data_IF_010680979980
#
_entry.id   IF_010680979980
#
_cell.length_a   1.000
_cell.length_b   1.000
_cell.length_c   1.000
_cell.angle_alpha   90.00
_cell.angle_beta   90.00
_cell.angle_gamma   90.00
#
_symmetry.space_group_name_H-M   'P 1'
#
loop_
_entity.id
_entity.type
_entity.pdbx_description
1 polymer ?
#
# COMPACT_ATOMS: atom_id res chain seq x y z
N UNK A 1 -5.75 4.13 -4.03
CA UNK A 1 -5.88 3.62 -3.12
C UNK A 1 -7.41 4.07 -3.16
N UNK A 2 -8.41 3.99 -3.23
CA UNK A 2 -10.01 4.45 -2.88
C UNK A 2 -10.26 4.75 -1.85
N UNK A 3 -10.33 5.61 -1.44
CA UNK A 3 -11.21 6.09 0.12
C UNK A 3 -12.67 6.09 0.53
N UNK A 4 -13.27 4.69 0.17
CA UNK A 4 -14.77 5.30 0.25
C UNK A 4 -15.05 5.82 1.33
N UNK A 5 -14.86 5.95 2.65
CA UNK A 5 -14.97 6.75 3.62
C UNK A 5 -15.48 8.39 3.55
N UNK A 6 -14.19 8.71 2.51
CA UNK A 6 -14.22 10.37 2.02
C UNK A 6 -14.23 10.89 0.51
N UNK A 7 -14.96 9.51 0.18
CA UNK A 7 -14.95 9.42 -1.30
C UNK A 7 -13.56 10.05 -1.99
N UNK A 8 -12.52 9.92 -1.82
CA UNK A 8 -11.25 10.17 -2.53
C UNK A 8 -10.45 9.27 -2.90
N UNK A 9 -10.10 9.72 -4.15
CA UNK A 9 -7.98 8.87 -4.61
C UNK A 9 -7.09 9.25 -3.72
N UNK A 10 -6.53 8.12 -3.26
CA UNK A 10 -5.66 8.49 -2.96
C UNK A 10 -4.53 7.84 -3.71
N UNK A 11 -3.50 8.75 -4.15
CA UNK A 11 -2.44 8.32 -5.19
C UNK A 11 -0.46 8.45 -4.77
N UNK A 12 -0.21 7.95 -4.89
CA UNK A 12 1.63 8.09 -4.76
C UNK A 12 2.37 9.34 -5.97
N UNK A 13 2.82 10.07 -5.94
CA UNK A 13 3.40 10.40 -7.05
C UNK A 13 4.46 10.68 -6.68
N UNK A 14 5.86 10.18 -7.32
CA UNK A 14 7.02 10.25 -7.04
C UNK A 14 7.66 9.87 -5.30
N UNK A 15 7.56 11.60 -4.76
CA UNK A 15 8.12 12.24 -3.78
C UNK A 15 6.64 12.68 -3.05
N UNK A 16 5.42 12.83 -3.51
CA UNK A 16 4.10 13.04 -2.73
C UNK A 16 2.89 12.30 -2.40
N UNK A 17 2.16 12.34 -1.60
CA UNK A 17 0.78 11.61 -1.61
C UNK A 17 -0.36 12.99 -2.06
N UNK A 18 -1.34 12.23 -3.05
CA UNK A 18 -2.00 12.83 -3.38
C UNK A 18 -3.33 12.65 -3.20
N UNK A 19 -4.06 13.62 -2.46
CA UNK A 19 -5.47 13.01 -2.85
C UNK A 19 -6.60 13.70 -4.38
N UNK A 20 -7.32 12.68 -5.05
CA UNK A 20 -8.21 13.13 -5.87
C UNK A 20 -9.82 13.10 -5.72
N UNK A 21 -10.46 14.09 -6.07
CA UNK A 21 -11.79 13.88 -6.08
C UNK A 21 -12.46 13.44 -7.40
N UNK A 22 -13.06 12.07 -7.33
CA UNK A 22 -13.71 11.96 -8.52
C UNK A 22 -15.24 12.95 -8.76
N UNK A 23 -14.82 13.21 -10.16
CA UNK A 23 -16.02 14.22 -10.85
C UNK A 23 -16.69 13.50 -11.84
N UNK A 24 -17.92 14.42 -12.39
CA UNK A 24 -18.50 13.84 -13.71
C UNK A 24 -18.16 16.23 -14.45
N UNK A 25 -17.10 15.83 -15.34
CA UNK A 25 -17.29 17.00 -15.87
C UNK A 25 -17.52 16.67 -17.19
N UNK A 26 -19.01 17.86 -17.79
CA UNK A 26 -19.81 17.42 -19.23
C UNK A 26 -19.46 15.81 -19.47
N UNK A 27 -20.24 15.23 -18.72
CA UNK A 27 -20.78 13.55 -18.68
C UNK A 27 -19.41 12.98 -18.83
N UNK A 28 -18.49 13.06 -18.88
CA UNK A 28 -17.00 12.57 -18.53
C UNK A 28 -16.77 12.62 -17.53
N UNK A 29 -16.02 11.24 -17.00
CA UNK A 29 -15.11 11.42 -15.63
C UNK A 29 -13.91 11.75 -15.80
N UNK A 30 -13.62 12.52 -14.35
CA UNK A 30 -12.30 13.27 -14.09
C UNK A 30 -11.80 13.51 -13.15
N UNK A 31 -10.68 13.38 -12.47
CA UNK A 31 -10.48 13.55 -11.28
C UNK A 31 -9.82 14.80 -10.99
N UNK A 32 -10.26 15.04 -9.93
CA UNK A 32 -9.41 16.65 -9.51
C UNK A 32 -8.67 16.47 -8.50
N UNK A 33 -6.98 16.78 -8.71
CA UNK A 33 -6.29 17.16 -7.56
C UNK A 33 -6.92 17.67 -6.40
N UNK A 34 -7.03 17.39 -4.89
CA UNK A 34 -7.51 18.13 -4.30
C UNK A 34 -6.58 18.60 -2.92
N UNK A 35 -5.32 17.79 -2.16
CA UNK A 35 -4.25 17.97 -1.38
C UNK A 35 -3.02 17.09 -2.35
N UNK A 36 -1.82 17.78 -1.45
CA UNK A 36 -0.14 16.79 -1.80
C UNK A 36 0.42 17.00 -0.53
N UNK A 37 0.49 15.52 -0.04
CA UNK A 37 1.05 15.96 1.19
C UNK A 37 2.28 15.09 1.26
N UNK A 38 3.94 15.93 1.41
CA UNK A 38 5.05 15.78 1.07
C UNK A 38 5.37 14.31 1.53
N UNK A 39 5.75 13.47 0.82
CA UNK A 39 6.52 12.05 1.73
C UNK A 39 7.60 12.80 3.01
N UNK A 40 7.83 12.36 3.82
CA UNK A 40 8.93 12.52 4.81
C UNK A 40 10.30 12.41 4.31
N UNK A 41 11.05 13.14 5.22
CA UNK A 41 12.71 12.81 4.76
C UNK A 41 13.37 12.92 3.77
N UNK A 42 12.20 13.75 2.70
CA UNK A 42 13.28 13.93 1.28
C UNK A 42 12.84 12.57 0.89
N UNK A 43 12.27 11.18 1.01
CA UNK A 43 11.82 10.63 0.60
C UNK A 43 10.91 10.45 -0.92
N UNK A 44 11.12 9.39 -1.91
CA UNK A 44 10.95 9.54 -3.40
C UNK A 44 11.12 7.99 -3.96
N UNK A 45 9.99 7.95 -5.09
CA UNK A 45 10.21 6.63 -5.78
C UNK A 45 8.68 5.87 -4.87
N UNK A 46 8.00 6.27 -4.93
CA UNK A 46 6.92 5.19 -3.80
C UNK A 46 6.16 4.06 -5.12
N UNK A 47 6.54 2.99 -3.74
CA UNK A 47 6.41 1.84 -5.07
C UNK A 47 4.74 1.45 -4.32
N UNK A 48 4.26 1.45 -3.30
CA UNK A 48 3.06 0.58 -2.63
C UNK A 48 1.73 1.77 -1.97
N UNK A 49 1.00 1.51 -2.02
CA UNK A 49 0.17 2.43 -1.43
C UNK A 49 -0.97 1.09 -1.11
N UNK A 50 -1.42 0.86 -0.05
CA UNK A 50 -2.38 0.13 0.15
C UNK A 50 -2.55 -0.09 1.92
N UNK A 51 -4.13 -0.35 1.93
CA UNK A 51 -4.64 -0.65 3.25
C UNK A 51 -3.95 -1.45 4.65
N UNK A 52 -3.79 -0.77 5.56
CA UNK A 52 -3.28 -1.68 6.52
C UNK A 52 -4.77 -1.92 7.14
N UNK A 53 -4.68 -3.75 7.31
CA UNK A 53 -5.66 -4.28 7.66
C UNK A 53 -6.40 -3.71 8.89
N UNK A 54 -7.97 -3.41 8.83
CA UNK A 54 -8.32 -2.78 9.92
C UNK A 54 -8.10 -1.65 11.12
N UNK A 55 -7.00 -1.08 10.00
CA UNK A 55 -7.30 0.65 10.60
C UNK A 55 -7.58 1.57 9.59
N UNK A 56 -7.91 2.89 9.77
CA UNK A 56 -8.29 3.82 8.72
C UNK A 56 -6.21 4.48 8.50
N UNK A 57 -5.80 3.48 7.63
CA UNK A 57 -4.34 3.96 7.73
C UNK A 57 -3.76 3.05 6.40
N UNK A 58 -3.21 3.97 5.43
CA UNK A 58 -2.56 3.19 4.27
C UNK A 58 -1.36 3.05 4.85
N UNK A 59 -0.51 1.75 4.03
CA UNK A 59 0.72 1.35 4.01
C UNK A 59 1.19 1.87 2.66
N UNK A 60 2.40 2.92 3.05
CA UNK A 60 3.49 3.16 1.85
C UNK A 60 4.76 3.29 2.11
N UNK A 61 5.32 2.37 0.80
CA UNK A 61 6.58 2.23 0.77
C UNK A 61 7.33 3.31 -0.42
N UNK A 62 8.95 3.56 -0.29
CA UNK A 62 9.81 4.45 -0.77
C UNK A 62 10.76 3.74 -1.17
N UNK A 63 11.58 4.16 -2.17
CA UNK A 63 13.35 3.37 -1.92
C UNK A 63 13.75 3.05 -0.54
N UNK A 64 13.90 4.33 0.23
CA UNK A 64 14.17 4.00 1.57
C UNK A 64 13.85 3.64 2.46
N UNK A 65 11.94 3.98 2.80
CA UNK A 65 11.61 3.59 3.78
C UNK A 65 9.88 3.11 3.98
N UNK A 66 9.42 2.40 4.69
CA UNK A 66 7.97 2.22 4.99
C UNK A 66 7.34 2.78 5.70
N UNK A 67 6.25 3.62 5.71
CA UNK A 67 5.11 4.20 6.76
C UNK A 67 4.00 3.41 6.28
N UNK A 68 3.30 3.74 7.89
CA UNK A 68 1.98 3.98 8.21
C UNK A 68 1.48 5.08 7.73
N UNK A 69 0.63 5.53 6.91
CA UNK A 69 0.25 7.04 6.55
C UNK A 69 -1.45 6.81 7.29
N UNK A 70 -1.49 7.61 8.15
CA UNK A 70 -2.93 8.43 9.03
C UNK A 70 -3.57 8.85 7.96
N UNK A 71 -4.70 8.61 7.53
CA UNK A 71 -6.09 9.34 6.88
C UNK A 71 -6.52 10.16 7.54
N UNK A 72 -6.87 10.30 8.57
CA UNK A 72 -7.30 10.69 9.73
C UNK A 72 -6.53 12.20 9.68
N UNK A 73 -5.52 12.27 10.50
CA UNK A 73 -4.28 13.04 10.78
C UNK A 73 -3.57 13.69 10.12
N UNK A 74 -3.58 12.99 8.54
CA UNK A 74 -2.50 13.17 7.54
C UNK A 74 -1.13 13.24 7.59
N UNK A 75 -0.84 12.03 8.95
CA UNK A 75 0.55 11.78 9.74
C UNK A 75 1.21 10.85 9.11
N UNK A 76 2.48 10.56 8.65
CA UNK A 76 3.50 9.36 8.49
C UNK A 76 4.12 8.89 9.66
N UNK A 77 3.70 7.78 10.09
CA UNK A 77 4.38 7.05 10.96
C UNK A 77 5.41 6.71 10.27
N UNK A 78 6.71 6.30 10.38
CA UNK A 78 7.87 5.65 10.22
C UNK A 78 7.41 4.00 10.61
N UNK A 79 7.50 2.98 9.57
CA UNK A 79 7.34 2.00 10.19
C UNK A 79 8.84 0.91 9.87
N UNK A 80 9.25 -0.07 11.08
CA UNK A 80 10.12 -0.72 11.43
C UNK A 80 9.98 -2.33 11.14
N UNK A 81 10.82 -2.63 10.49
CA UNK A 81 10.85 -4.15 10.12
C UNK A 81 12.81 -4.84 10.00
N UNK A 82 12.63 -5.65 10.11
CA UNK A 82 14.60 -5.96 9.44
C UNK A 82 15.11 -5.32 8.16
N UNK A 83 13.98 -5.13 7.47
CA UNK A 83 14.47 -4.38 5.96
C UNK A 83 13.38 -3.16 5.81
N UNK A 84 13.33 -2.58 5.41
CA UNK A 84 12.46 -1.05 4.91
C UNK A 84 13.00 -0.52 3.64
N UNK A 85 13.88 -0.35 2.93
CA UNK A 85 14.29 0.05 1.63
C UNK A 85 13.86 -0.68 0.21
N UNK A 86 13.59 -0.04 -0.57
CA UNK A 86 12.90 0.17 -1.86
C UNK A 86 11.93 -1.35 -1.90
N UNK A 87 10.90 -1.61 -0.84
CA UNK A 87 9.93 -2.64 -0.43
C UNK A 87 8.91 -2.23 -1.47
N UNK A 88 8.72 -3.79 -2.22
CA UNK A 88 7.32 -3.34 -3.40
C UNK A 88 6.00 -3.52 -3.16
N UNK A 89 6.13 -4.24 -2.27
CA UNK A 89 4.75 -4.58 -1.87
C UNK A 89 4.27 -4.82 0.00
N UNK A 90 3.24 -4.71 0.65
CA UNK A 90 3.04 -5.06 1.94
C UNK A 90 2.02 -5.37 2.20
N UNK A 91 1.28 -6.27 2.81
CA UNK A 91 0.26 -6.76 3.13
C UNK A 91 0.09 -7.02 4.40
N UNK A 92 -0.79 -6.85 5.33
CA UNK A 92 -1.19 -7.27 6.59
C UNK A 92 -2.69 -7.94 6.46
N UNK A 93 -2.78 -8.60 7.72
CA UNK A 93 -4.39 -9.27 7.96
C UNK A 93 -5.06 -9.30 9.39
N UNK A 94 -5.26 -10.13 9.94
CA UNK A 94 -6.23 -10.34 11.35
C UNK A 94 -5.21 -10.99 11.91
N UNK A 95 -5.15 -11.48 13.69
CA UNK A 95 -4.63 -12.48 14.29
C UNK A 95 -4.29 -13.37 13.50
N UNK A 96 -3.06 -14.06 13.44
CA UNK A 96 -2.89 -15.30 12.59
C UNK A 96 -2.06 -14.74 11.28
N UNK A 97 -2.15 -13.83 10.53
CA UNK A 97 -1.98 -13.54 9.70
C UNK A 97 -0.31 -12.79 9.92
N UNK A 98 0.64 -12.86 9.02
CA UNK A 98 1.89 -12.46 9.51
C UNK A 98 1.53 -10.87 8.51
N UNK A 99 2.30 -10.07 8.71
CA UNK A 99 2.20 -8.92 7.84
C UNK A 99 3.22 -9.26 6.46
N UNK A 100 3.14 -9.38 5.73
CA UNK A 100 3.96 -9.68 4.47
C UNK A 100 4.73 -8.47 3.36
N UNK A 101 6.02 -8.49 3.22
CA UNK A 101 6.56 -7.76 2.34
C UNK A 101 7.31 -8.78 1.24
N UNK A 102 7.39 -7.74 0.16
CA UNK A 102 8.31 -8.16 -1.11
C UNK A 102 9.12 -7.20 -0.52
N UNK A 103 10.89 -7.83 -0.22
CA UNK A 103 11.94 -7.38 -0.54
C UNK A 103 12.68 -7.31 -2.09
N UNK A 104 12.30 -7.31 -2.98
CA UNK A 104 13.24 -7.05 -3.92
C UNK A 104 14.41 -7.43 -3.88
N UNK A 105 15.22 -9.09 -4.27
CA UNK A 105 16.16 -10.04 -4.11
C UNK A 105 17.14 -9.73 -5.72
N UNK A 106 16.17 -9.20 -6.42
CA UNK A 106 16.55 -9.16 -8.28
C UNK A 106 15.51 -8.20 -8.69
N UNK A 107 16.80 -7.05 -9.46
CA UNK A 107 16.29 -5.76 -9.88
C UNK A 107 14.93 -5.39 -8.93
N UNK A 108 13.64 -5.60 -9.25
CA UNK A 108 12.26 -5.17 -9.05
C UNK A 108 11.52 -6.36 -8.13
N UNK A 109 11.96 -7.70 -8.28
CA UNK A 109 11.07 -8.62 -8.15
C UNK A 109 12.27 -9.90 -6.99
N UNK A 110 11.08 -10.71 -6.35
CA UNK A 110 12.04 -11.46 -5.76
C UNK A 110 10.66 -13.26 -5.91
N UNK A 111 11.64 -14.24 -5.70
CA UNK A 111 10.92 -15.69 -5.56
C UNK A 111 10.57 -15.43 -4.49
N UNK A 112 10.41 -14.32 -3.65
CA UNK A 112 9.80 -15.30 -1.72
C UNK A 112 9.33 -13.80 -1.53
N UNK A 113 8.43 -14.33 -0.46
CA UNK A 113 7.67 -13.05 0.15
C UNK A 113 8.27 -13.35 1.94
N UNK A 114 8.62 -12.31 2.36
CA UNK A 114 8.94 -12.24 3.54
C UNK A 114 8.07 -11.58 4.86
N UNK A 115 8.07 -11.91 6.01
CA UNK A 115 7.55 -11.44 7.39
C UNK A 115 8.34 -9.71 7.72
N UNK A 116 7.96 -9.46 8.79
CA UNK A 116 8.64 -7.90 9.30
C UNK A 116 9.86 -8.36 10.07
N UNK A 117 10.04 -9.51 10.63
CA UNK A 117 11.20 -10.15 10.69
C UNK A 117 12.48 -10.43 9.96
N UNK A 118 11.94 -10.19 8.43
CA UNK A 118 13.01 -10.87 7.50
C UNK A 118 12.64 -12.71 6.95
N UNK A 119 11.62 -12.99 7.86
CA UNK A 119 11.83 -13.98 7.44
C UNK A 119 11.02 -14.68 6.40
N UNK A 120 10.91 -15.57 5.80
CA UNK A 120 10.87 -16.49 4.67
C UNK A 120 8.95 -16.74 4.99
N UNK A 121 7.94 -16.21 4.21
CA UNK A 121 6.55 -16.85 4.51
C UNK A 121 6.05 -17.38 3.79
N UNK A 122 6.70 -17.34 2.24
CA UNK A 122 6.54 -18.31 0.95
C UNK A 122 7.79 -18.32 0.00
N UNK A 123 7.77 -18.78 -1.07
CA UNK A 123 8.89 -18.86 -1.77
C UNK A 123 8.88 -20.41 -2.76
N UNK A 124 9.21 -19.51 -3.87
CA UNK A 124 9.02 -19.93 -5.08
C UNK A 124 10.05 -20.40 -5.69
N UNK A 125 11.06 -21.46 -6.11
CA UNK A 125 12.17 -21.14 -6.71
C UNK A 125 11.82 -20.79 -8.44
N UNK A 126 12.43 -19.83 -8.82
CA UNK A 126 12.85 -19.55 -10.44
C UNK A 126 11.39 -18.30 -10.29
N UNK A 127 10.57 -18.11 -9.67
CA UNK A 127 9.06 -16.93 -9.78
C UNK A 127 9.60 -15.60 -9.69
N UNK A 128 9.19 -14.85 -10.22
CA UNK A 128 9.32 -13.41 -10.08
C UNK A 128 7.92 -12.43 -9.61
N UNK A 129 7.69 -12.98 -8.41
CA UNK A 129 7.36 -11.96 -7.29
C UNK A 129 7.59 -10.62 -7.50
N UNK A 130 6.53 -9.69 -7.89
CA UNK A 130 6.89 -8.19 -7.97
C UNK A 130 6.07 -8.01 -6.34
N UNK A 131 4.58 -8.39 -6.45
CA UNK A 131 3.49 -8.14 -5.46
C UNK A 131 2.71 -9.54 -4.52
N UNK A 132 2.91 -9.31 -3.20
CA UNK A 132 2.11 -10.42 -2.34
C UNK A 132 0.70 -9.85 -2.14
N UNK A 133 -0.54 -10.50 -1.74
CA UNK A 133 -1.32 -9.89 -0.91
C UNK A 133 -2.25 -10.98 0.02
N UNK A 134 -2.66 -10.95 1.04
CA UNK A 134 -3.62 -11.71 1.67
C UNK A 134 -5.02 -11.23 1.13
N UNK A 135 -5.72 -12.26 0.22
CA UNK A 135 -6.86 -12.30 -0.11
C UNK A 135 -7.82 -12.14 0.87
N UNK A 136 -7.91 -10.63 1.41
CA UNK A 136 -9.18 -10.49 2.22
C UNK A 136 -10.17 -9.19 1.46
N UNK A 137 -11.14 -9.63 3.00
CA UNK A 137 -12.33 -8.10 2.73
C UNK A 137 -11.34 -6.74 2.87
N UNK A 138 -11.29 -5.63 1.71
CA UNK A 138 -11.01 -4.61 1.78
C UNK A 138 -12.06 -3.44 2.08
N UNK A 139 -12.66 -3.65 3.30
CA UNK A 139 -13.66 -2.70 4.27
C UNK A 139 -13.07 -1.01 3.56
N UNK A 140 -11.69 -0.78 3.35
CA UNK A 140 -11.33 0.74 3.48
C UNK A 140 -11.99 1.22 1.84
N UNK A 141 -11.42 0.36 0.97
CA UNK A 141 -12.19 0.75 -0.50
C UNK A 141 -13.31 0.09 -0.73
N UNK A 142 -14.16 -0.72 -0.17
CA UNK A 142 -15.25 -1.85 -0.65
C UNK A 142 -16.20 -1.74 0.55
N UNK A 143 -17.47 -1.96 0.49
CA UNK A 143 -18.40 -2.12 1.56
C UNK A 143 -18.41 -3.53 1.76
N UNK A 144 -18.65 -3.65 3.50
CA UNK A 144 -18.57 -5.23 3.71
C UNK A 144 -19.29 -6.49 3.33
N UNK A 145 -20.23 -5.62 2.56
CA UNK A 145 -21.23 -6.48 1.20
C UNK A 145 -20.79 -6.68 0.32
N UNK A 146 -19.40 -6.49 -0.12
CA UNK A 146 -19.17 -6.72 -1.79
C UNK A 146 -18.51 -8.61 -1.75
N UNK A 147 -18.41 -8.97 -3.09
CA UNK A 147 -18.37 -10.09 -3.48
C UNK A 147 -16.36 -9.94 -2.95
N UNK A 148 -15.98 -11.39 -2.71
CA UNK A 148 -14.86 -11.48 -2.58
C UNK A 148 -14.38 -12.05 -3.80
N UNK A 149 -12.64 -11.53 -3.94
CA UNK A 149 -12.07 -11.57 -5.39
C UNK A 149 -12.34 -13.35 -5.72
N UNK A 150 -12.83 -13.44 -6.68
CA UNK A 150 -12.55 -15.45 -7.14
C UNK A 150 -10.90 -15.37 -7.99
N UNK A 151 -10.78 -16.45 -7.16
CA UNK A 151 -9.53 -17.12 -8.09
C UNK A 151 -9.75 -18.04 -8.71
#
# INVERSE_FOLDING_TARGET
MWDRTNELLWATADNVLNTYTYVQSDGKPALVLQDSYPLPEGQNGAHELFPVYGLNQLWLTTLGAVYKFNVATKEFQRFNASTTGNIKSISSGPAGYATIMLYPTESYWSDKLIDTGGRSVYQEDGYQIYKGRWLLKNTFSYPEDHPAPQI
#
